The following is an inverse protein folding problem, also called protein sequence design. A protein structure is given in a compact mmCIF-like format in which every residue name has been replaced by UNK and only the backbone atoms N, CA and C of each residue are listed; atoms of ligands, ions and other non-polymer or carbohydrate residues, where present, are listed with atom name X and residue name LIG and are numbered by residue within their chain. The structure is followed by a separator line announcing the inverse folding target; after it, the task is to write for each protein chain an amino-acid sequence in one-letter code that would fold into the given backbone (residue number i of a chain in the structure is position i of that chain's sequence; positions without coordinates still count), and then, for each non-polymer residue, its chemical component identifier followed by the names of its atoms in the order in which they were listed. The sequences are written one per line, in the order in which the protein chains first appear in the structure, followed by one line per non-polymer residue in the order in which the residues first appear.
data_IF_873513359396
#
_entry.id   IF_873513359396
#
_cell.length_a   1.000
_cell.length_b   1.000
_cell.length_c   1.000
_cell.angle_alpha   90.00
_cell.angle_beta   90.00
_cell.angle_gamma   90.00
#
_symmetry.space_group_name_H-M   'P 1'
#
loop_
_entity.id
_entity.type
_entity.pdbx_description
1 polymer ?
#
# COMPACT_ATOMS: atom_id res chain seq x y z
N UNK A 1 16.13 -8.69 -6.30
CA UNK A 1 16.08 -7.22 -6.13
C UNK A 1 14.67 -7.13 -6.74
N UNK A 2 14.37 -6.73 -5.42
CA UNK A 2 12.56 -6.02 -5.85
C UNK A 2 12.97 -4.37 -6.03
N UNK A 3 12.15 -3.81 -6.70
CA UNK A 3 11.73 -2.50 -7.34
C UNK A 3 10.74 -2.17 -7.05
N UNK A 4 10.36 -1.01 -6.13
CA UNK A 4 8.54 -0.58 -6.15
C UNK A 4 9.04 1.11 -6.70
N UNK A 5 7.88 1.20 -7.83
CA UNK A 5 8.20 2.63 -8.40
C UNK A 5 6.48 3.53 -7.79
N UNK A 6 6.83 4.79 -7.85
CA UNK A 6 5.10 5.55 -7.64
C UNK A 6 5.28 5.71 -9.37
N UNK A 7 4.24 6.16 -9.75
CA UNK A 7 3.73 5.89 -11.36
C UNK A 7 2.60 6.70 -11.25
N UNK A 8 1.90 7.07 -11.91
CA UNK A 8 0.82 7.71 -12.75
C UNK A 8 -0.11 6.54 -13.18
N UNK A 9 -1.69 6.60 -12.73
CA UNK A 9 -2.72 5.82 -13.21
C UNK A 9 -2.61 4.91 -14.74
N UNK A 10 -2.27 5.52 -15.83
CA UNK A 10 -1.69 5.08 -17.21
C UNK A 10 -1.05 3.91 -16.81
N UNK A 11 0.77 4.33 -16.31
CA UNK A 11 1.62 3.48 -15.85
C UNK A 11 1.07 2.58 -15.39
N UNK A 12 0.50 3.02 -14.35
CA UNK A 12 -0.29 1.80 -13.46
C UNK A 12 -1.00 0.35 -14.04
N UNK A 13 -2.00 0.97 -14.99
CA UNK A 13 -2.46 0.22 -16.19
C UNK A 13 -1.92 -0.85 -16.73
N UNK A 14 -0.79 0.13 -17.31
CA UNK A 14 -0.04 -0.57 -18.28
C UNK A 14 1.18 -1.26 -17.89
N UNK A 15 1.37 -0.99 -16.41
CA UNK A 15 2.65 -1.67 -15.86
C UNK A 15 4.21 -0.96 -16.07
N UNK A 16 4.01 0.24 -16.61
CA UNK A 16 5.29 1.38 -17.28
C UNK A 16 6.12 1.45 -15.76
N UNK A 17 7.36 1.19 -15.94
CA UNK A 17 7.97 2.38 -15.28
C UNK A 17 8.77 3.48 -15.76
N UNK A 18 8.65 3.30 -17.13
CA UNK A 18 9.65 4.09 -17.85
C UNK A 18 9.02 5.88 -16.98
N UNK A 19 8.13 6.49 -16.95
CA UNK A 19 7.63 7.75 -16.06
C UNK A 19 7.08 7.22 -15.18
N UNK A 20 8.17 6.45 -14.25
CA UNK A 20 7.83 6.50 -12.83
C UNK A 20 8.18 7.81 -12.33
N UNK A 21 7.05 8.30 -11.63
CA UNK A 21 6.90 9.47 -10.76
C UNK A 21 8.45 9.48 -9.74
N UNK A 22 8.88 8.30 -8.48
CA UNK A 22 9.50 8.27 -8.25
C UNK A 22 9.66 6.59 -7.85
N UNK A 23 11.31 5.97 -7.90
CA UNK A 23 11.67 5.11 -7.68
C UNK A 23 12.08 4.74 -6.48
N UNK A 24 11.46 4.06 -5.73
CA UNK A 24 11.14 3.60 -3.66
C UNK A 24 12.38 2.67 -3.65
N UNK A 25 12.73 2.36 -4.34
CA UNK A 25 14.04 0.62 -4.30
C UNK A 25 15.05 0.95 -3.29
N UNK A 26 14.64 0.21 -2.11
CA UNK A 26 15.81 0.20 -1.02
C UNK A 26 16.51 -1.05 -1.08
N UNK A 27 17.65 -1.11 -0.51
CA UNK A 27 18.10 -2.81 -0.27
C UNK A 27 17.59 -3.33 0.99
N UNK A 28 17.53 -2.55 1.91
CA UNK A 28 16.34 -3.07 3.78
C UNK A 28 15.01 -3.89 3.22
N UNK A 29 14.62 -3.73 2.06
CA UNK A 29 13.58 -5.01 2.41
C UNK A 29 11.97 -3.76 2.65
N UNK A 30 12.44 -3.27 3.42
CA UNK A 30 11.31 -2.21 3.62
C UNK A 30 11.08 -1.04 3.30
N UNK A 31 10.17 -0.58 2.45
CA UNK A 31 10.01 0.88 2.11
C UNK A 31 8.93 1.56 2.52
N UNK A 32 8.73 3.16 3.13
CA UNK A 32 8.10 3.52 3.74
C UNK A 32 7.76 4.90 2.97
N UNK A 33 6.49 4.80 2.62
CA UNK A 33 6.22 5.95 1.89
C UNK A 33 5.30 7.42 2.51
N UNK A 34 5.85 8.93 2.57
CA UNK A 34 4.80 9.35 2.96
C UNK A 34 4.06 10.21 2.24
N UNK A 35 2.68 10.21 2.53
CA UNK A 35 1.63 10.59 2.14
C UNK A 35 0.98 11.76 2.57
N UNK A 36 1.55 12.99 2.29
CA UNK A 36 1.10 14.14 2.85
C UNK A 36 -0.15 14.79 2.38
N UNK A 37 -0.61 14.49 0.82
CA UNK A 37 -1.46 15.27 0.46
C UNK A 37 -2.58 14.40 -0.04
N UNK A 38 -3.90 14.70 -0.37
CA UNK A 38 -5.04 13.86 -1.00
C UNK A 38 -5.18 13.79 -2.22
N UNK A 39 -5.39 12.52 -2.41
CA UNK A 39 -5.37 12.48 -3.99
C UNK A 39 -5.31 10.76 -3.90
N UNK A 40 -5.14 10.41 -5.27
CA UNK A 40 -4.87 9.04 -5.66
C UNK A 40 -3.22 8.27 -5.85
N UNK A 41 -2.78 7.40 -5.47
CA UNK A 41 -1.46 7.59 -5.31
C UNK A 41 -1.54 5.79 -6.00
N UNK A 42 -0.90 5.67 -6.94
CA UNK A 42 -0.13 4.35 -7.47
C UNK A 42 1.02 4.00 -7.40
N UNK A 43 1.30 2.47 -7.20
CA UNK A 43 2.89 2.04 -6.61
C UNK A 43 2.65 0.81 -7.60
N UNK A 44 3.86 0.33 -8.42
CA UNK A 44 3.91 -1.22 -8.97
C UNK A 44 5.20 -1.55 -8.45
N UNK A 45 5.44 -2.88 -8.61
CA UNK A 45 6.42 -3.35 -8.36
C UNK A 45 7.15 -4.10 -9.61
N UNK A 46 8.46 -3.60 -9.89
CA UNK A 46 9.33 -3.72 -11.72
C UNK A 46 9.46 -5.16 -11.36
N UNK A 47 10.02 -5.46 -12.89
CA UNK A 47 10.93 -6.16 -13.40
C UNK A 47 9.27 -7.73 -13.55
N UNK A 48 8.45 -6.92 -13.95
CA UNK A 48 7.22 -7.92 -14.59
C UNK A 48 6.06 -8.43 -13.63
N UNK A 49 6.23 -7.69 -12.43
CA UNK A 49 5.41 -8.07 -10.56
C UNK A 49 4.72 -7.77 -11.03
N UNK A 50 4.55 -6.60 -11.53
CA UNK A 50 3.34 -6.06 -11.93
C UNK A 50 2.14 -6.45 -12.44
N UNK A 51 2.78 -7.33 -13.82
CA UNK A 51 1.67 -7.67 -14.15
C UNK A 51 0.98 -9.16 -13.54
N UNK A 52 1.58 -9.96 -12.29
CA UNK A 52 1.21 -10.91 -11.67
C UNK A 52 0.55 -10.32 -10.03
N UNK A 53 0.10 -9.05 -10.86
CA UNK A 53 -0.56 -8.73 -9.50
C UNK A 53 0.41 -7.52 -8.26
N UNK A 54 1.26 -7.75 -8.29
CA UNK A 54 2.08 -6.60 -7.50
C UNK A 54 1.87 -5.69 -8.27
N UNK A 55 0.72 -4.50 -7.83
CA UNK A 55 0.52 -3.72 -7.87
C UNK A 55 -0.46 -3.20 -6.53
N UNK A 56 -0.26 -1.56 -6.47
CA UNK A 56 -1.16 -1.03 -4.98
C UNK A 56 -1.62 0.09 -5.58
N UNK A 57 -2.92 0.78 -5.23
CA UNK A 57 -3.35 1.99 -5.14
C UNK A 57 -4.32 2.20 -4.17
N UNK A 58 -3.76 3.62 -3.71
CA UNK A 58 -4.13 4.21 -2.02
C UNK A 58 -4.84 5.58 -2.82
N UNK A 59 -5.73 5.74 -1.94
CA UNK A 59 -6.69 6.99 -2.28
C UNK A 59 -6.43 7.62 -1.24
N UNK A 60 -5.59 8.59 -0.71
CA UNK A 60 -6.01 9.76 0.75
C UNK A 60 -6.77 10.28 0.74
N UNK A 61 -7.59 10.62 1.56
CA UNK A 61 -8.97 11.24 1.74
C UNK A 61 -8.53 11.97 3.14
N UNK A 62 -8.76 13.23 2.73
CA UNK A 62 -8.78 14.56 4.35
C UNK A 62 -8.95 13.74 5.26
N UNK A 63 -8.24 13.77 6.40
CA UNK A 63 -9.17 13.80 7.64
C UNK A 63 -10.04 14.77 8.08
N UNK A 64 -11.23 13.78 7.40
CA UNK A 64 -12.60 14.33 8.24
C UNK A 64 -12.10 14.15 9.78
N UNK A 65 -11.93 15.57 10.34
CA UNK A 65 -12.35 14.99 12.40
C UNK A 65 -13.26 14.50 12.66
N UNK A 66 -12.91 13.08 12.53
CA UNK A 66 -14.25 12.35 13.16
C UNK A 66 -14.16 12.62 15.10
N UNK A 67 -15.11 13.50 15.14
CA UNK A 67 -15.99 13.43 16.51
C UNK A 67 -15.70 11.92 16.82
N UNK A 68 -15.31 11.90 17.98
CA UNK A 68 -15.01 10.84 18.85
C UNK A 68 -16.47 9.85 18.56
N UNK A 69 -16.28 8.89 18.22
CA UNK A 69 -17.45 7.75 18.21
C UNK A 69 -17.40 7.51 19.60
N UNK A 70 -18.57 7.87 20.06
CA UNK A 70 -19.16 7.38 21.33
C UNK A 70 -18.48 5.33 21.10
N UNK A 71 -18.59 4.96 22.28
CA UNK A 71 -18.12 3.67 22.60
C UNK A 71 -19.27 2.73 21.97
N UNK A 72 -19.23 2.12 21.16
CA UNK A 72 -19.42 0.64 20.83
C UNK A 72 -19.85 -0.82 21.83
N UNK A 73 -20.97 -1.11 21.96
CA UNK A 73 -21.08 -2.34 22.54
C UNK A 73 -20.35 -3.55 21.84
N UNK A 74 -19.78 -4.37 22.65
CA UNK A 74 -19.45 -5.39 22.17
C UNK A 74 -20.28 -6.48 21.90
N UNK A 75 -20.47 -7.27 20.74
CA UNK A 75 -20.47 -8.95 21.03
C UNK A 75 -19.53 -10.06 20.55
N UNK A 76 -19.80 -11.50 21.20
CA UNK A 76 -19.18 -12.32 21.55
C UNK A 76 -19.18 -13.54 20.70
N UNK A 77 -17.84 -13.91 19.80
CA UNK A 77 -17.68 -15.42 19.25
C UNK A 77 -17.77 -16.08 18.30
N UNK A 78 -16.99 -16.02 17.10
CA UNK A 78 -16.53 -17.25 16.74
C UNK A 78 -15.32 -17.31 15.86
N UNK A 79 -14.96 -18.37 15.74
CA UNK A 79 -13.24 -18.33 15.31
C UNK A 79 -13.29 -18.48 13.64
N UNK A 80 -12.39 -17.49 13.61
CA UNK A 80 -11.67 -17.16 12.22
C UNK A 80 -10.81 -18.21 11.73
N UNK A 81 -10.83 -19.15 10.97
CA UNK A 81 -10.03 -20.34 10.07
C UNK A 81 -8.75 -20.25 10.16
N UNK A 82 -7.61 -20.46 10.85
CA UNK A 82 -6.84 -20.21 10.60
C UNK A 82 -6.14 -21.34 8.96
N UNK A 83 -6.19 -20.34 8.03
CA UNK A 83 -5.45 -21.10 6.56
C UNK A 83 -4.33 -20.16 7.05
N UNK A 84 -3.62 -21.90 7.07
CA UNK A 84 -1.72 -21.17 7.18
C UNK A 84 -1.52 -21.29 5.67
N UNK A 85 -1.95 -20.58 4.54
CA UNK A 85 -0.84 -20.43 3.65
C UNK A 85 0.58 -19.80 3.84
N UNK A 86 1.70 -20.68 3.65
CA UNK A 86 2.84 -19.99 3.53
C UNK A 86 3.02 -19.29 2.26
N UNK A 87 2.88 -18.24 2.61
CA UNK A 87 2.47 -17.14 1.58
C UNK A 87 3.83 -16.24 1.48
N UNK A 88 4.88 -16.92 1.24
CA UNK A 88 5.98 -15.48 0.83
C UNK A 88 5.80 -14.60 0.88
N UNK A 89 5.85 -13.86 1.88
CA UNK A 89 5.59 -12.06 2.12
C UNK A 89 5.62 -11.41 0.42
N UNK A 90 4.48 -11.09 0.30
CA UNK A 90 4.26 -10.17 -1.26
C UNK A 90 5.00 -8.68 -0.97
N UNK A 91 5.85 -8.34 -0.13
CA UNK A 91 6.72 -7.33 0.58
C UNK A 91 6.78 -6.15 -0.55
N UNK A 92 6.10 -5.72 -1.14
CA UNK A 92 5.50 -4.07 -1.65
C UNK A 92 4.73 -3.74 -0.54
N UNK A 93 5.16 -3.73 0.89
CA UNK A 93 4.24 -2.92 1.74
C UNK A 93 4.40 -1.49 1.96
N UNK A 94 3.66 -1.16 1.28
CA UNK A 94 3.35 0.35 1.80
C UNK A 94 2.65 0.81 3.49
N UNK A 95 3.89 0.98 4.29
CA UNK A 95 3.50 1.02 5.87
C UNK A 95 2.97 2.32 5.77
N UNK A 96 1.88 3.21 6.14
CA UNK A 96 1.55 3.75 6.89
C UNK A 96 1.55 4.33 7.76
N UNK A 97 2.62 5.46 7.42
CA UNK A 97 2.87 5.92 9.16
C UNK A 97 1.92 6.70 9.61
N UNK A 98 1.39 6.07 10.29
CA UNK A 98 0.48 7.64 11.47
C UNK A 98 1.57 8.07 12.16
N UNK A 99 1.24 9.50 11.83
CA UNK A 99 2.44 10.43 12.03
C UNK A 99 1.82 10.63 13.64
N UNK A 100 2.53 10.19 14.28
CA UNK A 100 2.20 10.83 15.63
C UNK A 100 3.22 11.94 15.95
N UNK A 101 3.00 13.05 16.61
CA UNK A 101 3.35 14.57 17.17
C UNK A 101 4.33 13.72 17.98
#
# INVERSE_FOLDING_TARGET
MYSLFRVNESSYNTCSTQDAIANLTTSSGRIVVLLNDTGHYYFICGNGFCFGGMKMSLLVLERESEESPSPSPTPNGSPSSLSKGLSRAFQCVVLEQRGGL
#
